data_IF_862333609919
#
_entry.id   IF_862333609919
#
_cell.length_a   1.000
_cell.length_b   1.000
_cell.length_c   1.000
_cell.angle_alpha   90.00
_cell.angle_beta   90.00
_cell.angle_gamma   90.00
#
_symmetry.space_group_name_H-M   'P 1'
#
loop_
_entity.id
_entity.type
_entity.pdbx_description
1 polymer ?
#
# COMPACT_ATOMS: atom_id res chain seq x y z
N UNK A 1 -32.95 -22.73 3.23
CA UNK A 1 -31.79 -21.77 1.97
C UNK A 1 -31.65 -20.56 1.48
N UNK A 2 -32.66 -19.90 1.64
CA UNK A 2 -32.46 -18.23 1.18
C UNK A 2 -31.67 -17.76 2.42
N UNK A 3 -31.95 -17.94 3.52
CA UNK A 3 -31.61 -17.09 4.68
C UNK A 3 -29.77 -17.27 5.11
N UNK A 4 -29.19 -17.96 4.06
CA UNK A 4 -27.46 -18.36 4.52
C UNK A 4 -27.61 -17.33 3.52
N UNK A 5 -27.76 -17.42 2.42
CA UNK A 5 -27.36 -16.35 1.27
C UNK A 5 -27.55 -15.10 1.34
N UNK A 6 -28.72 -14.76 2.07
CA UNK A 6 -28.64 -13.15 2.58
C UNK A 6 -27.42 -12.69 3.20
N UNK A 7 -27.72 -13.29 4.77
CA UNK A 7 -26.61 -13.24 5.26
C UNK A 7 -25.18 -13.28 4.65
N UNK A 8 -24.84 -13.94 3.53
CA UNK A 8 -23.34 -13.61 3.19
C UNK A 8 -23.24 -12.18 2.20
N UNK A 9 -24.39 -12.23 1.65
CA UNK A 9 -24.37 -10.94 1.27
C UNK A 9 -24.48 -9.90 1.90
N UNK A 10 -24.99 -10.31 3.02
CA UNK A 10 -24.88 -8.44 3.85
C UNK A 10 -23.69 -8.46 4.50
N UNK A 11 -22.85 -9.76 4.39
CA UNK A 11 -21.44 -9.49 5.08
C UNK A 11 -20.68 -8.76 4.04
N UNK A 12 -20.56 -9.19 2.73
CA UNK A 12 -20.00 -8.42 1.39
C UNK A 12 -20.12 -7.24 1.42
N UNK A 13 -21.60 -6.28 1.68
CA UNK A 13 -22.13 -5.16 1.26
C UNK A 13 -21.42 -4.43 2.75
N UNK A 14 -21.02 -4.77 3.85
CA UNK A 14 -20.37 -4.10 4.83
C UNK A 14 -18.88 -3.64 5.14
N UNK A 15 -18.18 -4.61 4.21
CA UNK A 15 -16.55 -4.36 4.75
C UNK A 15 -16.32 -2.45 4.10
N UNK A 16 -16.26 -2.03 5.28
CA UNK A 16 -15.66 -0.57 4.94
C UNK A 16 -14.41 -0.38 4.31
N UNK A 17 -14.73 0.17 3.13
CA UNK A 17 -13.40 0.21 2.35
C UNK A 17 -12.34 1.01 3.03
N UNK A 18 -11.05 -0.17 2.88
CA UNK A 18 -9.49 0.75 3.65
C UNK A 18 -9.31 1.85 2.95
N UNK A 19 -8.51 2.56 3.68
CA UNK A 19 -8.00 3.66 3.40
C UNK A 19 -6.42 2.85 3.44
N UNK A 20 -5.22 4.16 2.84
CA UNK A 20 -4.72 3.78 3.09
C UNK A 20 -3.78 3.58 4.74
N UNK A 21 -4.33 4.46 5.56
CA UNK A 21 -4.40 4.79 6.98
C UNK A 21 -4.51 3.20 7.57
N UNK A 22 -5.57 2.61 6.92
CA UNK A 22 -5.56 1.29 7.71
C UNK A 22 -5.07 0.20 7.25
N UNK A 23 -4.23 0.52 5.91
CA UNK A 23 -3.47 -0.62 5.38
C UNK A 23 -2.24 -0.73 5.55
N UNK A 24 -1.72 0.43 5.46
CA UNK A 24 -0.21 0.66 5.61
C UNK A 24 -0.07 2.03 6.92
N UNK A 25 0.12 2.51 7.94
CA UNK A 25 -0.31 3.21 8.63
C UNK A 25 0.75 4.38 8.98
N UNK A 26 2.22 3.36 8.84
CA UNK A 26 3.39 4.11 8.85
C UNK A 26 3.82 4.85 7.67
N UNK A 27 3.55 4.62 6.52
CA UNK A 27 3.26 5.05 5.28
C UNK A 27 2.42 5.93 4.98
N UNK A 28 1.41 6.31 5.26
CA UNK A 28 0.10 6.75 4.69
C UNK A 28 0.55 7.68 6.01
N UNK A 29 1.21 7.86 7.31
CA UNK A 29 1.36 9.38 7.86
C UNK A 29 3.05 10.11 6.97
N UNK A 30 3.82 9.01 6.29
CA UNK A 30 4.60 10.04 5.37
C UNK A 30 4.87 10.27 4.34
N UNK A 31 3.42 9.14 3.79
CA UNK A 31 2.91 10.50 2.10
C UNK A 31 2.25 11.30 1.89
N UNK A 32 1.72 11.06 3.40
CA UNK A 32 0.43 12.98 3.62
C UNK A 32 1.10 13.54 3.66
N UNK A 33 2.86 13.75 4.21
CA UNK A 33 3.37 14.94 4.92
C UNK A 33 4.56 15.61 3.02
N UNK A 34 4.86 16.24 3.60
CA UNK A 34 5.74 16.70 2.30
C UNK A 34 6.70 15.77 2.29
N UNK A 35 7.27 15.35 0.94
CA UNK A 35 8.29 14.33 0.45
C UNK A 35 9.66 15.23 1.20
N UNK A 36 10.53 14.08 1.81
CA UNK A 36 11.86 14.98 2.74
C UNK A 36 12.51 14.96 1.18
N UNK A 37 13.66 16.48 1.34
CA UNK A 37 14.15 16.82 0.23
C UNK A 37 15.22 14.99 -0.03
N UNK A 38 15.78 15.45 -1.40
CA UNK A 38 16.30 13.92 -1.77
C UNK A 38 17.93 14.27 -1.30
N UNK A 39 17.74 12.91 -0.86
CA UNK A 39 19.38 13.30 0.18
C UNK A 39 20.05 13.13 1.38
N UNK A 40 18.52 14.39 1.68
CA UNK A 40 18.77 14.07 2.92
C UNK A 40 18.54 12.80 3.97
N UNK A 41 19.07 13.08 5.29
CA UNK A 41 19.21 11.55 6.17
C UNK A 41 17.77 11.06 6.22
N UNK A 42 16.41 11.76 6.50
CA UNK A 42 15.25 11.37 6.20
C UNK A 42 15.04 10.90 5.02
N UNK A 43 14.84 11.15 3.69
CA UNK A 43 15.26 10.75 2.51
C UNK A 43 15.89 9.28 2.10
N UNK A 44 17.43 9.22 2.18
CA UNK A 44 17.22 8.10 2.49
C UNK A 44 17.69 7.15 3.31
N UNK A 45 16.70 7.66 4.61
CA UNK A 45 15.80 6.23 5.55
C UNK A 45 15.04 5.59 4.87
N UNK A 46 14.02 6.72 4.27
CA UNK A 46 12.77 5.83 3.69
C UNK A 46 12.80 5.00 2.50
N UNK A 47 14.36 5.82 1.84
CA UNK A 47 14.63 5.14 0.36
C UNK A 47 15.41 3.58 0.50
N UNK A 48 16.32 3.50 1.75
CA UNK A 48 16.22 2.47 2.05
C UNK A 48 15.24 1.48 2.66
N UNK A 49 14.01 1.99 3.56
CA UNK A 49 12.88 1.28 4.27
C UNK A 49 12.20 1.14 2.35
N UNK A 50 11.75 1.64 1.77
CA UNK A 50 10.82 1.01 0.32
C UNK A 50 12.10 0.17 -0.68
N UNK A 51 13.39 0.30 -0.11
CA UNK A 51 14.04 -0.93 -1.21
C UNK A 51 13.60 -2.08 -0.78
N UNK A 52 13.86 -2.15 0.97
CA UNK A 52 13.00 -3.53 1.29
C UNK A 52 11.67 -3.88 1.14
N UNK A 53 11.88 -5.14 0.75
CA UNK A 53 10.22 -5.48 0.46
C UNK A 53 9.45 -5.90 1.74
N UNK A 54 9.75 -6.06 2.50
CA UNK A 54 9.16 -6.55 4.35
C UNK A 54 9.29 -5.13 4.56
N UNK A 55 9.56 -3.81 4.54
CA UNK A 55 9.57 -2.60 5.18
C UNK A 55 8.62 -1.60 4.06
N UNK A 56 8.51 -1.95 2.71
CA UNK A 56 7.82 -0.59 2.01
C UNK A 56 6.67 -0.76 2.38
N UNK A 57 5.88 0.10 1.33
CA UNK A 57 4.29 0.36 1.73
C UNK A 57 3.59 -0.93 1.59
N UNK A 58 3.79 -1.93 0.56
CA UNK A 58 3.14 -3.21 0.66
C UNK A 58 3.38 -4.15 1.70
N UNK A 59 4.90 -4.14 1.95
CA UNK A 59 5.45 -5.13 3.07
C UNK A 59 4.80 -4.55 4.32
N UNK A 60 4.24 -3.43 4.75
CA UNK A 60 3.70 -3.02 5.87
C UNK A 60 2.29 -3.58 6.02
N UNK A 61 1.70 -3.44 4.66
CA UNK A 61 0.23 -3.85 4.42
C UNK A 61 0.15 -5.65 4.59
N UNK A 62 1.29 -6.39 4.39
CA UNK A 62 1.23 -7.52 4.64
C UNK A 62 2.06 -8.18 6.17
N UNK A 63 1.86 -7.42 7.09
CA UNK A 63 2.52 -7.08 8.30
C UNK A 63 4.21 -7.48 8.31
N UNK A 64 4.18 -6.42 7.55
CA UNK A 64 6.02 -6.91 7.60
C UNK A 64 6.98 -7.29 6.90
N UNK A 65 5.49 -8.10 5.93
CA UNK A 65 6.29 -9.63 5.22
C UNK A 65 6.77 -9.26 3.90
N UNK A 66 7.62 -9.58 3.05
CA UNK A 66 7.60 -10.16 1.61
C UNK A 66 6.86 -11.10 0.92
N UNK A 67 6.09 -11.38 1.57
CA UNK A 67 5.12 -13.10 0.53
C UNK A 67 4.31 -12.40 -0.59
N UNK A 68 3.95 -11.11 -0.62
CA UNK A 68 3.30 -10.86 -1.69
C UNK A 68 4.31 -10.61 -2.76
N UNK A 69 5.64 -10.90 -2.99
CA UNK A 69 6.43 -10.57 -4.32
C UNK A 69 6.44 -11.91 -4.97
N UNK A 70 5.90 -12.86 -4.26
CA UNK A 70 5.09 -14.25 -4.84
C UNK A 70 3.54 -14.69 -4.56
N UNK A 71 3.34 -13.76 -4.15
CA UNK A 71 2.04 -14.02 -4.06
C UNK A 71 1.01 -13.41 -4.87
N UNK A 72 1.40 -12.21 -4.97
CA UNK A 72 0.37 -11.11 -5.87
C UNK A 72 1.37 -10.05 -6.76
N UNK A 73 1.68 -10.26 -8.42
CA UNK A 73 2.46 -10.02 -9.11
C UNK A 73 1.89 -8.04 -9.04
N UNK A 74 0.80 -7.55 -8.71
CA UNK A 74 -0.06 -6.28 -8.44
C UNK A 74 1.15 -5.72 -7.73
N UNK A 75 0.59 -6.30 -5.87
CA UNK A 75 1.66 -5.82 -5.28
C UNK A 75 2.75 -6.00 -5.23
N UNK A 76 3.42 -6.66 -6.09
CA UNK A 76 4.92 -6.41 -6.05
C UNK A 76 5.36 -5.37 -7.55
N UNK A 77 4.59 -5.14 -8.53
CA UNK A 77 4.69 -4.11 -9.23
C UNK A 77 4.79 -2.11 -8.27
N UNK A 78 3.45 -2.70 -7.25
CA UNK A 78 3.01 -1.30 -7.10
C UNK A 78 3.64 -0.81 -6.08
N UNK A 79 4.39 -2.00 -5.02
CA UNK A 79 5.72 -2.23 -4.20
C UNK A 79 6.87 -1.27 -4.85
N UNK A 80 7.34 -2.03 -5.99
CA UNK A 80 8.68 -1.28 -6.90
C UNK A 80 8.06 0.24 -7.63
N UNK A 81 6.68 0.48 -7.83
CA UNK A 81 6.24 1.95 -8.18
C UNK A 81 6.44 3.00 -6.85
N UNK A 82 6.54 2.47 -5.89
CA UNK A 82 6.15 3.47 -4.73
C UNK A 82 7.98 3.36 -4.89
N UNK A 83 8.43 2.81 -4.62
CA UNK A 83 10.27 3.28 -4.65
C UNK A 83 10.95 4.04 -6.03
N UNK A 84 10.55 3.69 -7.07
CA UNK A 84 11.02 4.20 -7.70
C UNK A 84 10.24 5.97 -8.17
N UNK A 85 8.63 6.22 -7.62
CA UNK A 85 8.24 7.34 -7.84
C UNK A 85 9.04 8.13 -6.68
N UNK A 86 9.16 7.51 -5.94
CA UNK A 86 9.87 8.06 -4.56
C UNK A 86 11.37 9.16 -4.92
N UNK A 87 12.11 8.08 -5.23
CA UNK A 87 13.08 8.12 -5.85
C UNK A 87 13.63 9.27 -7.28
N UNK A 88 12.37 9.61 -7.90
CA UNK A 88 12.32 10.68 -8.61
C UNK A 88 11.72 11.77 -7.72
N UNK A 89 10.98 11.42 -7.33
CA UNK A 89 10.16 12.37 -6.28
C UNK A 89 8.98 13.17 -6.77
N UNK A 90 8.52 12.17 -7.78
CA UNK A 90 7.25 12.90 -8.48
C UNK A 90 6.05 12.16 -7.23
N UNK A 91 5.70 13.89 -6.96
CA UNK A 91 4.57 13.02 -6.05
C UNK A 91 2.79 12.72 -6.90
N UNK A 92 2.92 12.88 -7.87
CA UNK A 92 1.62 12.95 -8.23
C UNK A 92 1.36 11.28 -9.13
N UNK A 93 2.23 10.87 -9.31
CA UNK A 93 2.65 9.44 -9.64
C UNK A 93 2.76 8.91 -8.52
N UNK A 94 3.10 9.15 -6.75
CA UNK A 94 3.03 8.43 -5.65
C UNK A 94 1.63 8.57 -6.03
N UNK A 95 1.08 9.51 -5.90
CA UNK A 95 -0.83 9.66 -5.68
C UNK A 95 -1.40 8.54 -6.14
N UNK A 96 -1.27 8.72 -7.09
CA UNK A 96 -1.98 7.65 -8.34
C UNK A 96 -1.61 6.01 -7.97
N UNK A 97 -0.17 6.26 -7.62
CA UNK A 97 -0.23 4.53 -6.99
C UNK A 97 -0.72 4.66 -5.78
N UNK A 98 -0.84 5.33 -4.87
CA UNK A 98 -1.66 5.03 -3.56
C UNK A 98 -2.85 4.79 -4.03
N UNK A 99 -3.75 5.90 -5.02
CA UNK A 99 -5.10 5.32 -5.35
C UNK A 99 -5.04 3.26 -5.96
N UNK A 100 -4.08 3.54 -6.77
CA UNK A 100 -4.05 2.21 -7.66
C UNK A 100 -3.91 1.15 -6.09
N UNK A 101 -3.34 1.46 -5.01
CA UNK A 101 -2.67 0.42 -4.30
C UNK A 101 -3.68 0.12 -3.20
N UNK A 102 -4.76 0.86 -2.72
CA UNK A 102 -5.56 0.69 -1.83
C UNK A 102 -6.64 0.55 -2.61
N UNK A 103 -6.80 0.70 -4.03
CA UNK A 103 -8.29 0.13 -5.17
C UNK A 103 -7.90 -1.45 -5.26
N UNK A 104 -6.75 -1.95 -5.53
CA UNK A 104 -6.19 -3.37 -5.23
C UNK A 104 -6.47 -4.15 -4.28
N UNK A 105 -6.28 -3.48 -2.97
CA UNK A 105 -6.21 -3.99 -1.97
C UNK A 105 -7.94 -4.48 -1.34
N UNK A 106 -8.58 -3.49 -1.20
CA UNK A 106 -10.28 -3.59 -1.35
C UNK A 106 -10.65 -4.42 -1.83
N UNK A 107 -10.09 -4.83 -3.48
CA UNK A 107 -10.78 -6.00 -4.52
C UNK A 107 -10.19 -7.24 -4.18
N UNK A 108 -9.05 -7.29 -3.91
CA UNK A 108 -8.22 -8.71 -4.39
C UNK A 108 -7.56 -8.93 -2.26
N UNK A 109 -7.40 -8.34 -1.81
CA UNK A 109 -6.94 -9.26 0.07
C UNK A 109 -8.03 -8.17 0.93
N UNK A 110 -8.83 -7.50 0.84
CA UNK A 110 -10.16 -7.31 1.99
C UNK A 110 -10.89 -8.42 2.01
#
# INVERSE_FOLDING_TARGET
MVQRQVAFEKTKLQQKELTLSDISPKWAKRLGEQLPVPMSITWLRWYFELKRASRCVVGEAYGYSSSFVFDCRECDEIGWRFMLYFTVHSFSRLEENKQRFVKHWNNEHS
#
